data_IF_363301429971
#
_entry.id   IF_363301429971
#
_cell.length_a   1.000
_cell.length_b   1.000
_cell.length_c   1.000
_cell.angle_alpha   90.00
_cell.angle_beta   90.00
_cell.angle_gamma   90.00
#
_symmetry.space_group_name_H-M   'P 1'
#
loop_
_entity.id
_entity.type
_entity.pdbx_description
1 polymer ?
#
# COMPACT_ATOMS: atom_id res chain seq x y z
N UNK A 1 9.42 -16.41 1.46
CA UNK A 1 10.33 -15.95 2.86
C UNK A 1 10.81 -14.69 2.97
N UNK A 2 9.72 -13.57 4.09
CA UNK A 2 10.57 -12.14 3.59
C UNK A 2 11.70 -12.34 4.53
N UNK A 3 12.56 -11.30 4.11
CA UNK A 3 13.42 -10.92 4.87
C UNK A 3 13.54 -9.72 5.76
N UNK A 4 12.30 -9.81 5.86
CA UNK A 4 12.25 -8.09 7.23
C UNK A 4 12.73 -8.74 8.69
N UNK A 5 13.21 -7.14 8.89
CA UNK A 5 13.56 -7.41 11.11
C UNK A 5 12.86 -6.38 11.56
N UNK A 6 12.86 -5.96 12.77
CA UNK A 6 12.65 -5.43 13.44
C UNK A 6 13.15 -3.87 13.20
N UNK A 7 12.79 -3.01 13.15
CA UNK A 7 13.35 -1.46 13.00
C UNK A 7 13.47 -1.46 11.40
N UNK A 8 13.35 -2.34 10.35
CA UNK A 8 13.09 -2.24 8.80
C UNK A 8 12.39 -0.76 8.86
N UNK A 9 12.43 -0.51 7.28
CA UNK A 9 11.28 0.08 7.24
C UNK A 9 10.38 -0.15 5.53
N UNK A 10 9.31 -0.82 5.75
CA UNK A 10 8.86 -1.45 4.48
C UNK A 10 7.93 0.25 3.83
N UNK A 11 7.38 -0.30 3.16
CA UNK A 11 6.48 0.79 2.39
C UNK A 11 5.07 0.60 1.80
N UNK A 12 4.19 0.36 2.46
CA UNK A 12 2.78 0.25 2.36
C UNK A 12 1.28 1.39 1.26
N UNK A 13 1.09 0.39 0.24
CA UNK A 13 0.61 1.13 -0.59
C UNK A 13 -0.87 1.44 -0.50
N UNK A 14 -1.35 2.04 0.16
CA UNK A 14 -2.77 2.29 0.99
C UNK A 14 -3.55 2.39 -0.77
N UNK A 15 -4.07 1.84 -1.06
CA UNK A 15 -4.93 2.22 -2.09
C UNK A 15 -6.49 1.52 -2.19
N UNK A 16 -7.22 3.13 -2.27
CA UNK A 16 -8.85 2.62 -2.11
C UNK A 16 -9.38 3.31 -2.76
N UNK A 17 -9.70 3.18 -3.97
CA UNK A 17 -10.53 3.80 -4.88
C UNK A 17 -11.53 4.69 -4.75
N UNK A 18 -11.95 3.68 -4.20
CA UNK A 18 -13.63 4.38 -3.99
C UNK A 18 -13.69 5.64 -3.27
N UNK A 19 -12.48 6.06 -2.24
CA UNK A 19 -12.31 7.00 -1.48
C UNK A 19 -11.43 7.65 -2.45
N UNK A 20 -10.83 7.45 -3.43
CA UNK A 20 -9.72 8.38 -3.39
C UNK A 20 -8.29 8.53 -3.63
N UNK A 21 -7.96 7.50 -2.49
CA UNK A 21 -7.10 7.16 -1.61
C UNK A 21 -5.85 6.38 -1.86
N UNK A 22 -4.47 7.34 -2.69
CA UNK A 22 -3.59 6.21 -3.19
C UNK A 22 -2.13 6.61 -2.83
N UNK A 23 -2.15 6.06 -1.30
CA UNK A 23 -1.00 6.76 -0.68
C UNK A 23 0.27 5.80 -0.87
N UNK A 24 1.33 6.28 -0.26
CA UNK A 24 2.44 5.21 0.16
C UNK A 24 2.80 5.52 1.81
N UNK A 25 2.72 4.62 2.92
CA UNK A 25 3.16 5.19 3.33
C UNK A 25 4.43 4.16 4.19
N UNK A 26 5.53 5.01 4.69
CA UNK A 26 6.70 4.45 5.81
C UNK A 26 6.43 3.98 6.66
N UNK A 27 6.51 2.60 7.15
CA UNK A 27 6.21 1.48 7.97
C UNK A 27 7.35 0.95 8.39
N UNK A 28 7.64 1.76 9.88
CA UNK A 28 8.90 0.93 10.45
C UNK A 28 8.39 0.25 11.58
N UNK A 29 8.69 -1.18 11.12
CA UNK A 29 8.52 -2.54 11.53
C UNK A 29 8.76 -2.65 12.96
N UNK A 30 7.69 -3.24 14.15
CA UNK A 30 7.61 -3.13 15.49
C UNK A 30 7.65 -4.73 15.65
N UNK A 31 7.04 -5.83 15.04
CA UNK A 31 7.00 -6.85 15.83
C UNK A 31 6.62 -7.47 14.61
N UNK A 32 7.03 -9.02 14.95
CA UNK A 32 7.39 -9.84 13.71
C UNK A 32 6.95 -10.98 14.54
N UNK A 33 6.25 -11.96 13.73
CA UNK A 33 5.74 -13.23 13.85
C UNK A 33 5.74 -13.96 13.26
N UNK A 34 5.11 -15.62 13.26
CA UNK A 34 5.21 -16.62 12.10
C UNK A 34 4.40 -16.33 11.27
N UNK A 35 3.29 -15.31 11.87
CA UNK A 35 2.14 -15.32 10.65
C UNK A 35 1.79 -14.34 10.61
N UNK A 36 2.41 -12.54 10.96
CA UNK A 36 2.14 -11.57 10.98
C UNK A 36 3.17 -10.82 10.94
N UNK A 37 3.23 -9.33 10.78
CA UNK A 37 4.43 -8.64 11.37
C UNK A 37 3.88 -7.44 11.76
N UNK A 38 3.87 -6.44 12.44
CA UNK A 38 3.41 -4.86 12.72
C UNK A 38 4.75 -3.49 12.70
N UNK A 39 3.69 -2.63 12.09
CA UNK A 39 4.62 -1.38 12.14
C UNK A 39 4.30 0.13 12.49
N UNK A 40 4.70 1.48 12.80
CA UNK A 40 4.18 2.30 13.35
C UNK A 40 4.55 3.26 11.77
N UNK A 41 3.57 3.70 11.34
CA UNK A 41 3.63 4.81 10.11
C UNK A 41 4.40 5.65 10.80
N UNK A 42 4.95 6.62 10.12
CA UNK A 42 5.99 7.67 10.44
C UNK A 42 5.70 8.94 10.80
N UNK A 43 4.65 9.47 9.94
CA UNK A 43 3.96 10.40 10.22
C UNK A 43 3.00 10.50 10.90
N UNK A 44 2.05 9.91 10.81
CA UNK A 44 0.87 9.94 12.52
C UNK A 44 1.01 8.92 13.44
N UNK A 45 1.91 8.06 13.29
CA UNK A 45 2.31 7.35 14.45
C UNK A 45 1.31 6.18 14.17
N UNK A 46 0.23 5.93 13.21
CA UNK A 46 -0.83 4.50 13.35
C UNK A 46 -0.02 3.42 13.26
N UNK A 47 -0.40 2.33 13.86
CA UNK A 47 -0.39 0.87 13.64
C UNK A 47 -0.87 0.42 12.65
N UNK A 48 0.17 -0.58 11.82
CA UNK A 48 -0.67 -0.94 11.08
C UNK A 48 0.22 -2.77 11.05
N UNK A 49 -0.78 -4.25 10.56
CA UNK A 49 -0.55 -5.26 10.77
C UNK A 49 -1.03 -5.95 9.59
N UNK A 50 0.14 -6.62 9.42
CA UNK A 50 -0.01 -7.29 7.83
C UNK A 50 0.18 -8.28 7.78
N UNK A 51 -0.24 -9.55 7.28
CA UNK A 51 -0.13 -11.00 7.06
C UNK A 51 1.41 -10.81 6.39
N UNK A 52 1.78 -11.88 6.12
CA UNK A 52 3.17 -11.76 5.12
C UNK A 52 2.95 -11.90 3.73
N UNK A 53 1.48 -12.21 3.43
CA UNK A 53 1.02 -12.44 1.76
C UNK A 53 0.68 -11.28 1.51
N UNK A 54 0.92 -9.85 2.22
CA UNK A 54 0.95 -8.75 1.56
C UNK A 54 1.76 -8.16 1.21
N UNK A 55 3.23 -8.90 1.78
CA UNK A 55 4.58 -8.69 0.88
C UNK A 55 4.54 -8.92 -0.53
N UNK A 56 5.26 -7.92 -1.39
CA UNK A 56 4.63 -8.09 -2.79
C UNK A 56 3.47 -7.36 -3.55
N UNK A 57 2.50 -7.66 -2.45
CA UNK A 57 0.74 -7.24 -3.32
C UNK A 57 0.27 -5.65 -2.74
N UNK A 58 0.77 -5.37 -1.85
CA UNK A 58 0.83 -4.12 -1.19
C UNK A 58 1.41 -3.19 -0.11
N UNK A 59 2.36 -4.67 0.17
CA UNK A 59 3.42 -3.67 1.60
C UNK A 59 5.28 -4.35 0.38
N UNK A 60 5.83 -3.39 0.39
CA UNK A 60 6.78 -3.32 -0.38
C UNK A 60 8.47 -2.91 0.42
N UNK A 61 9.11 -4.10 0.10
CA UNK A 61 10.55 -3.31 0.61
C UNK A 61 11.31 -2.56 0.23
N UNK A 62 11.04 -1.79 -1.10
CA UNK A 62 11.65 -1.01 -2.27
C UNK A 62 10.64 0.28 -2.07
N UNK A 63 10.86 1.65 -1.76
CA UNK A 63 9.60 2.03 -2.14
C UNK A 63 9.32 2.66 -3.51
N UNK A 64 10.39 2.64 -4.65
CA UNK A 64 9.72 2.68 -5.84
C UNK A 64 8.33 1.73 -6.21
N UNK A 65 8.81 0.37 -5.75
CA UNK A 65 7.90 -0.32 -6.30
C UNK A 65 6.16 0.06 -5.05
N UNK A 66 6.21 0.21 -4.32
CA UNK A 66 5.16 0.65 -3.85
C UNK A 66 4.80 2.32 -4.62
N UNK A 67 5.67 2.92 -4.74
CA UNK A 67 5.25 4.41 -5.77
C UNK A 67 4.49 3.92 -6.86
N UNK A 68 5.45 2.75 -7.54
CA UNK A 68 4.80 2.52 -8.96
C UNK A 68 3.67 1.84 -8.92
N UNK A 69 3.18 1.31 -7.68
CA UNK A 69 1.62 -0.02 -7.45
C UNK A 69 0.46 1.64 -7.14
N UNK A 70 0.98 2.36 -6.62
CA UNK A 70 0.33 3.64 -6.16
C UNK A 70 -0.30 4.65 -7.42
N UNK A 71 0.61 4.62 -8.20
CA UNK A 71 0.63 5.42 -9.39
C UNK A 71 -0.22 4.48 -10.16
N UNK A 72 0.13 3.38 -10.37
CA UNK A 72 -0.66 2.48 -11.63
C UNK A 72 -2.13 2.31 -10.98
N UNK A 73 -2.05 2.16 -10.01
CA UNK A 73 -3.96 2.32 -9.52
C UNK A 73 -4.87 3.64 -9.60
N UNK A 74 -3.82 4.19 -9.15
CA UNK A 74 -4.60 5.74 -9.56
C UNK A 74 -4.39 5.91 -11.00
N UNK A 75 -3.87 5.71 -12.11
CA UNK A 75 -4.22 5.82 -13.49
C UNK A 75 -5.49 5.40 -13.92
N UNK A 76 -5.50 3.32 -13.56
CA UNK A 76 -6.31 3.11 -13.77
C UNK A 76 -7.47 3.66 -13.62
N UNK A 77 -8.14 3.79 -11.97
CA UNK A 77 -9.09 4.38 -11.31
C UNK A 77 -9.51 5.26 -12.39
N UNK A 78 -8.42 6.46 -13.03
CA UNK A 78 -9.24 7.35 -13.69
C UNK A 78 -9.86 6.85 -14.77
N UNK A 79 -9.09 6.13 -16.10
CA UNK A 79 -9.43 5.51 -17.18
C UNK A 79 -10.97 5.02 -16.89
N UNK A 80 -10.96 4.22 -15.71
CA UNK A 80 -12.71 3.53 -15.09
C UNK A 80 -13.20 4.72 -14.89
N UNK A 81 -13.16 5.72 -14.03
CA UNK A 81 -13.66 6.60 -14.12
C UNK A 81 -14.68 7.62 -15.38
N UNK A 82 -13.37 7.60 -15.90
CA UNK A 82 -13.97 8.03 -17.35
C UNK A 82 -14.92 7.66 -18.46
N UNK A 83 -14.76 6.37 -18.41
CA UNK A 83 -15.26 5.43 -18.88
C UNK A 83 -16.49 5.25 -18.95
N UNK A 84 -16.65 4.92 -17.29
CA UNK A 84 -18.17 5.44 -16.70
C UNK A 84 -19.20 6.60 -17.15
N UNK A 85 -18.22 7.62 -17.02
CA UNK A 85 -18.72 9.08 -17.56
C UNK A 85 -19.06 8.98 -19.13
N UNK A 86 -18.20 8.32 -19.67
CA UNK A 86 -19.07 8.02 -21.35
C UNK A 86 -19.78 7.53 -21.25
N UNK A 87 -20.64 6.71 -20.79
CA UNK A 87 -21.45 5.94 -20.99
C UNK A 87 -22.80 6.29 -20.43
N UNK A 88 -22.53 7.47 -19.31
CA UNK A 88 -23.74 8.01 -18.78
C UNK A 88 -24.40 9.29 -19.46
N UNK A 89 -23.45 9.36 -20.71
CA UNK A 89 -23.63 10.53 -21.65
C UNK A 89 -24.82 9.91 -22.89
N UNK A 90 -24.90 8.81 -22.58
CA UNK A 90 -26.27 8.01 -23.30
C UNK A 90 -27.54 7.63 -22.46
#
# INVERSE_FOLDING_TARGET
MSNIIKGDIVYYARIMPNLGIFDVYDVKIRTITDTWFSGVEKRDKKVFLFPYSAIDKYVFLNRKDAVDMATNAEENNKKVISTETYYEEY
#
